data_IF_250267358494
#
_entry.id   IF_250267358494
#
_cell.length_a   1.000
_cell.length_b   1.000
_cell.length_c   1.000
_cell.angle_alpha   90.00
_cell.angle_beta   90.00
_cell.angle_gamma   90.00
#
_symmetry.space_group_name_H-M   'P 1'
#
loop_
_entity.id
_entity.type
_entity.pdbx_description
1 polymer ?
#
# COMPACT_ATOMS: atom_id res chain seq x y z
N UNK A 1 2.66 16.53 3.12
CA UNK A 1 2.84 17.17 4.25
C UNK A 1 4.04 16.92 5.22
N UNK A 2 4.98 16.30 4.36
CA UNK A 2 6.33 15.76 4.88
C UNK A 2 7.63 16.30 5.28
N UNK A 3 7.45 16.95 6.03
CA UNK A 3 8.39 17.95 7.16
C UNK A 3 9.66 16.37 7.59
N UNK A 4 10.74 16.75 6.89
CA UNK A 4 11.67 16.02 6.85
C UNK A 4 12.02 16.40 8.45
N UNK A 5 11.66 14.78 9.63
CA UNK A 5 12.24 15.49 10.92
C UNK A 5 13.17 14.40 11.00
N UNK A 6 14.30 14.34 12.35
CA UNK A 6 14.75 13.15 12.97
C UNK A 6 14.33 12.17 12.95
N UNK A 7 12.91 12.48 13.26
CA UNK A 7 12.21 10.79 13.80
C UNK A 7 11.55 10.34 12.86
N UNK A 8 11.78 11.06 11.59
CA UNK A 8 10.93 10.36 10.09
C UNK A 8 12.07 9.83 9.84
N UNK A 9 13.39 9.95 9.93
CA UNK A 9 15.03 9.39 9.75
C UNK A 9 15.29 8.11 10.33
N UNK A 10 14.70 8.51 11.87
CA UNK A 10 14.97 7.23 12.66
C UNK A 10 14.17 5.98 12.85
N UNK A 11 12.83 6.19 12.14
CA UNK A 11 11.79 5.53 11.97
C UNK A 11 12.27 4.72 10.56
N UNK A 12 12.44 5.02 9.69
CA UNK A 12 12.80 4.84 8.10
C UNK A 12 14.23 3.79 8.27
N UNK A 13 14.95 4.33 9.44
CA UNK A 13 16.58 3.13 8.88
C UNK A 13 16.30 1.98 10.03
N UNK A 14 15.19 2.22 10.61
CA UNK A 14 14.67 1.38 11.89
C UNK A 14 13.66 0.30 11.45
N UNK A 15 13.53 0.35 9.85
CA UNK A 15 12.09 -0.31 9.27
C UNK A 15 13.29 -1.26 7.86
N UNK A 16 12.29 -2.53 7.88
CA UNK A 16 12.67 -3.20 7.01
C UNK A 16 12.43 -3.19 5.75
N UNK A 17 11.02 -2.36 5.85
CA UNK A 17 10.46 -2.09 5.05
C UNK A 17 9.52 -0.47 5.20
N UNK A 18 9.64 -0.27 3.56
CA UNK A 18 8.38 0.98 4.22
C UNK A 18 7.30 0.97 3.06
N UNK A 19 5.85 1.00 3.57
CA UNK A 19 5.00 0.85 1.88
C UNK A 19 4.06 2.27 2.86
N UNK A 20 4.16 3.36 1.22
CA UNK A 20 3.25 4.25 1.87
C UNK A 20 2.03 4.66 0.58
N UNK A 21 1.36 4.81 0.95
CA UNK A 21 -0.18 5.22 0.27
C UNK A 21 0.39 6.03 -0.85
N UNK A 22 -0.59 6.69 -1.63
CA UNK A 22 -0.32 7.17 -2.61
C UNK A 22 -1.79 7.95 -3.14
N UNK A 23 -2.46 8.69 -3.02
CA UNK A 23 -3.59 8.72 -4.36
C UNK A 23 -3.18 9.43 -5.33
N UNK A 24 -3.57 8.65 -6.55
CA UNK A 24 -3.73 8.73 -8.33
C UNK A 24 -3.91 10.12 -8.20
N UNK A 25 -2.54 10.97 -7.90
CA UNK A 25 -3.26 12.52 -8.57
C UNK A 25 -1.42 12.54 -9.07
N UNK A 26 -1.43 13.45 -9.97
CA UNK A 26 -0.09 13.85 -9.96
C UNK A 26 0.85 14.65 -9.67
N UNK A 27 0.04 16.04 -9.04
CA UNK A 27 0.19 16.50 -8.15
C UNK A 27 1.09 16.32 -6.65
N UNK A 28 0.19 15.26 -6.15
CA UNK A 28 1.05 14.09 -4.76
C UNK A 28 1.72 13.86 -5.26
N UNK A 29 1.55 12.63 -6.02
CA UNK A 29 3.20 11.94 -6.80
C UNK A 29 4.49 12.39 -6.83
N UNK A 30 4.17 13.85 -7.79
CA UNK A 30 5.62 14.66 -7.76
C UNK A 30 6.41 15.12 -6.16
N UNK A 31 5.33 15.70 -5.51
CA UNK A 31 5.65 16.22 -4.32
C UNK A 31 6.07 15.26 -3.22
N UNK A 32 5.52 13.71 -3.72
CA UNK A 32 5.54 12.06 -2.60
C UNK A 32 7.46 12.21 -3.29
N UNK A 33 7.35 12.67 -4.55
CA UNK A 33 8.79 11.84 -5.37
C UNK A 33 10.15 12.75 -4.85
N UNK A 34 9.44 13.45 -4.72
CA UNK A 34 10.78 15.22 -4.55
C UNK A 34 10.73 14.57 -2.80
N UNK A 35 10.06 14.63 -2.25
CA UNK A 35 10.28 14.42 -0.56
C UNK A 35 10.61 13.04 -0.21
N UNK A 36 10.38 12.28 -1.03
CA UNK A 36 11.12 10.71 -0.75
C UNK A 36 12.36 10.48 -1.24
N UNK A 37 12.75 11.17 -2.31
CA UNK A 37 14.32 11.41 -2.82
C UNK A 37 15.04 11.91 -1.97
N UNK A 38 14.67 13.67 -1.46
CA UNK A 38 15.41 13.90 -0.33
C UNK A 38 15.23 13.63 0.79
N UNK A 39 14.58 12.52 0.87
CA UNK A 39 14.73 11.62 2.26
C UNK A 39 15.61 10.74 2.29
N UNK A 40 15.70 9.81 1.12
CA UNK A 40 16.51 8.70 0.60
C UNK A 40 17.94 9.34 0.50
N UNK A 41 17.74 10.24 -0.20
CA UNK A 41 19.38 10.92 -0.36
C UNK A 41 20.18 11.19 0.66
N UNK A 42 19.18 11.54 2.32
CA UNK A 42 19.67 12.24 3.48
C UNK A 42 20.10 11.19 4.60
N UNK A 43 19.70 9.66 4.01
CA UNK A 43 20.12 8.69 4.41
C UNK A 43 21.41 7.92 4.00
N UNK A 44 21.60 8.11 2.81
CA UNK A 44 22.93 7.44 2.29
C UNK A 44 24.13 7.33 2.82
N UNK A 45 24.55 8.57 3.52
CA UNK A 45 25.62 8.70 4.38
C UNK A 45 25.35 7.51 5.68
N UNK A 46 24.32 7.00 5.63
CA UNK A 46 24.40 5.79 6.92
C UNK A 46 24.39 4.70 6.52
N UNK A 47 24.69 4.28 4.87
CA UNK A 47 24.85 3.21 4.00
C UNK A 47 26.43 2.82 4.34
N UNK A 48 27.14 4.15 4.27
CA UNK A 48 28.25 3.93 4.58
C UNK A 48 28.56 3.90 6.16
N UNK A 49 28.31 3.90 7.19
CA UNK A 49 28.13 3.31 8.69
C UNK A 49 27.59 1.44 8.63
N UNK A 50 27.34 0.94 7.34
CA UNK A 50 26.86 -0.11 7.37
C UNK A 50 25.47 0.14 7.88
N UNK A 51 24.59 0.67 7.94
CA UNK A 51 23.14 0.57 8.09
C UNK A 51 22.33 0.30 6.50
N UNK A 52 21.53 -0.55 6.84
CA UNK A 52 20.42 -0.81 5.36
C UNK A 52 19.60 -0.05 5.72
N UNK A 53 19.46 0.83 4.46
CA UNK A 53 18.20 1.31 3.08
C UNK A 53 17.03 1.01 3.05
N UNK A 54 16.07 0.70 3.86
CA UNK A 54 14.79 -0.07 3.65
C UNK A 54 14.30 0.47 1.89
N UNK A 55 14.10 -0.23 1.14
CA UNK A 55 13.43 -0.39 0.27
C UNK A 55 11.64 0.75 -0.03
N UNK A 56 11.40 1.67 -0.55
CA UNK A 56 9.97 2.39 -0.31
C UNK A 56 9.15 2.03 -1.59
N UNK A 57 7.97 0.79 -0.92
CA UNK A 57 6.97 0.20 -1.69
C UNK A 57 5.81 1.38 -1.37
N UNK A 58 5.23 1.92 -2.76
CA UNK A 58 4.41 2.79 -3.27
C UNK A 58 3.17 1.31 -3.72
N UNK A 59 1.79 2.11 -2.58
CA UNK A 59 0.59 1.49 -3.01
C UNK A 59 -0.20 2.68 -3.77
N UNK A 60 -0.70 2.39 -4.62
CA UNK A 60 -1.64 3.34 -5.02
C UNK A 60 -3.44 2.71 -4.58
N UNK A 61 -3.89 4.28 -3.52
CA UNK A 61 -4.92 3.88 -2.65
C UNK A 61 -6.38 5.30 -3.28
N UNK A 62 -7.08 4.68 -2.74
CA UNK A 62 -8.38 5.84 -3.42
C UNK A 62 -8.13 5.76 -5.08
N UNK A 63 -7.92 4.61 -5.56
CA UNK A 63 -7.64 4.68 -7.03
C UNK A 63 -9.32 4.60 -7.85
N UNK A 64 -10.34 5.53 -8.43
CA UNK A 64 -11.47 5.57 -8.74
C UNK A 64 -11.20 4.48 -10.26
N UNK A 65 -12.68 4.37 -10.79
CA UNK A 65 -12.92 3.03 -11.73
C UNK A 65 -12.83 4.23 -12.89
N UNK A 66 -12.48 5.73 -13.10
CA UNK A 66 -12.63 6.04 -13.87
C UNK A 66 -11.30 6.59 -14.96
N UNK A 67 -11.43 6.39 -16.67
CA UNK A 67 -10.65 5.93 -17.58
C UNK A 67 -9.58 6.88 -16.74
N UNK A 68 -9.50 8.15 -16.97
CA UNK A 68 -8.44 9.36 -15.98
C UNK A 68 -7.05 8.68 -14.98
N UNK A 69 -7.89 8.03 -14.38
CA UNK A 69 -7.28 7.45 -13.15
C UNK A 69 -6.51 6.19 -13.50
N UNK A 70 -7.11 5.52 -14.70
CA UNK A 70 -5.96 4.59 -15.09
C UNK A 70 -4.87 4.73 -15.62
N UNK A 71 -4.84 6.26 -16.61
CA UNK A 71 -3.85 6.88 -16.86
C UNK A 71 -2.97 7.45 -16.25
N UNK A 72 -3.60 8.31 -15.07
CA UNK A 72 -2.74 8.50 -14.09
C UNK A 72 -2.24 7.56 -13.02
N UNK A 73 -2.47 6.35 -13.13
CA UNK A 73 -2.04 5.20 -12.57
C UNK A 73 -0.91 4.78 -12.75
N UNK A 74 -1.23 4.45 -14.45
CA UNK A 74 0.58 4.71 -15.41
C UNK A 74 1.54 5.63 -15.28
N UNK A 75 0.93 7.02 -15.20
CA UNK A 75 2.02 7.99 -15.49
C UNK A 75 2.45 8.05 -13.95
N UNK A 76 1.64 7.83 -12.97
CA UNK A 76 2.39 7.67 -11.62
C UNK A 76 3.51 6.23 -11.61
N UNK A 77 3.21 5.18 -12.14
CA UNK A 77 4.38 4.25 -12.44
C UNK A 77 5.45 4.60 -12.88
N UNK A 78 5.36 5.22 -13.85
CA UNK A 78 6.11 5.94 -14.74
C UNK A 78 7.63 6.93 -14.12
N UNK A 79 6.82 7.87 -13.30
CA UNK A 79 7.47 8.42 -12.61
C UNK A 79 8.67 7.64 -11.82
N UNK A 80 8.08 6.46 -10.82
CA UNK A 80 9.00 5.86 -10.04
C UNK A 80 9.70 4.75 -10.93
N UNK A 81 9.53 4.37 -12.01
CA UNK A 81 10.58 3.18 -12.44
C UNK A 81 11.69 3.34 -12.80
N UNK A 82 12.54 4.55 -12.64
CA UNK A 82 13.72 4.73 -13.02
C UNK A 82 14.35 4.65 -11.89
N UNK A 83 13.67 4.68 -10.74
CA UNK A 83 14.42 4.43 -8.81
C UNK A 83 14.34 2.99 -8.51
N UNK A 84 15.64 3.06 -8.24
CA UNK A 84 16.31 1.70 -7.56
C UNK A 84 15.70 1.73 -6.47
N UNK A 85 15.56 2.29 -5.39
CA UNK A 85 15.06 1.96 -4.06
C UNK A 85 13.41 2.21 -3.49
N UNK A 86 12.91 2.81 -4.87
CA UNK A 86 11.45 2.36 -5.12
C UNK A 86 10.50 2.03 -5.75
N UNK A 87 9.23 0.99 -5.90
CA UNK A 87 8.76 0.39 -6.63
C UNK A 87 7.27 0.72 -6.34
N UNK A 88 6.22 1.06 -7.30
CA UNK A 88 4.73 1.23 -7.22
C UNK A 88 3.93 -0.70 -7.24
N UNK A 89 3.92 -0.84 -5.87
CA UNK A 89 2.86 -2.53 -6.40
C UNK A 89 1.64 -2.52 -7.17
N UNK A 90 1.59 -3.49 -7.56
CA UNK A 90 0.95 -3.94 -8.80
C UNK A 90 -0.46 -3.91 -8.34
N UNK A 91 -1.04 -4.77 -6.88
CA UNK A 91 -2.25 -3.94 -6.27
C UNK A 91 -2.48 -2.76 -5.69
N UNK A 92 -3.97 -2.24 -6.12
CA UNK A 92 -4.37 -0.67 -5.97
C UNK A 92 -5.67 -1.10 -4.73
N UNK A 93 -5.40 -0.44 -4.31
CA UNK A 93 -6.70 -0.07 -3.53
C UNK A 93 -7.62 0.78 -3.81
N UNK A 94 -8.97 0.68 -4.56
CA UNK A 94 -10.29 1.04 -4.66
C UNK A 94 -10.37 2.19 -3.76
N UNK A 95 -11.78 3.56 -4.41
CA UNK A 95 -11.86 4.09 -3.43
C UNK A 95 -13.66 3.67 -3.05
N UNK A 96 -13.85 2.58 -2.60
CA UNK A 96 -15.15 1.94 -2.14
C UNK A 96 -15.51 2.14 -0.78
N UNK A 97 -16.73 1.82 -1.01
CA UNK A 97 -17.45 2.06 0.30
C UNK A 97 -16.93 1.38 1.44
N UNK A 98 -16.65 -0.28 1.65
CA UNK A 98 -15.93 -0.71 2.49
C UNK A 98 -15.19 -0.16 3.29
N UNK A 99 -13.90 0.39 2.67
CA UNK A 99 -12.78 0.66 3.30
C UNK A 99 -13.01 1.86 4.25
N UNK A 100 -14.04 2.74 3.63
CA UNK A 100 -14.79 4.21 4.71
C UNK A 100 -15.91 3.54 6.03
N UNK A 101 -16.50 2.06 5.44
CA UNK A 101 -17.47 1.50 6.63
C UNK A 101 -16.26 0.64 7.50
N UNK A 102 -15.12 0.43 7.14
CA UNK A 102 -14.22 -0.15 7.94
C UNK A 102 -13.81 0.45 9.13
N UNK A 103 -13.07 1.85 8.44
CA UNK A 103 -12.78 2.86 8.89
C UNK A 103 -13.27 3.43 10.21
N UNK A 104 -14.81 3.53 9.69
CA UNK A 104 -16.14 3.82 10.90
C UNK A 104 -16.52 3.05 11.84
N UNK A 105 -16.22 1.81 11.47
CA UNK A 105 -16.14 0.99 13.03
C UNK A 105 -15.18 0.27 13.56
N UNK A 106 -14.13 0.28 12.84
CA UNK A 106 -12.60 -0.27 13.97
C UNK A 106 -12.44 -0.87 12.95
N UNK A 107 -12.87 -1.68 12.29
CA UNK A 107 -12.85 -3.47 11.94
C UNK A 107 -12.13 -3.56 10.35
N UNK A 108 -11.20 -4.14 10.36
CA UNK A 108 -10.61 -4.74 9.00
C UNK A 108 -11.37 -4.96 7.63
N UNK A 109 -11.20 -4.40 6.67
CA UNK A 109 -12.07 -4.42 5.53
C UNK A 109 -12.05 -5.44 5.11
N UNK A 110 -11.15 -6.63 5.20
CA UNK A 110 -10.99 -7.98 4.61
C UNK A 110 -12.42 -9.10 5.48
N UNK A 111 -12.94 -8.35 6.47
CA UNK A 111 -13.71 -9.44 7.59
C UNK A 111 -14.83 -8.52 7.06
N UNK A 112 -15.24 -7.38 6.73
CA UNK A 112 -16.33 -6.48 6.21
C UNK A 112 -17.15 -7.31 4.78
N UNK A 113 -16.23 -7.62 3.73
CA UNK A 113 -16.63 -7.72 2.82
C UNK A 113 -15.52 -9.04 1.88
N UNK A 114 -15.97 -9.97 1.65
CA UNK A 114 -14.97 -11.49 1.39
C UNK A 114 -15.56 -12.28 0.19
N UNK A 115 -16.56 -11.25 -0.08
CA UNK A 115 -17.09 -11.53 -1.78
C UNK A 115 -17.31 -10.36 -2.76
N UNK A 116 -17.44 -10.60 -4.05
CA UNK A 116 -17.55 -9.44 -4.15
C UNK A 116 -18.95 -8.95 -4.71
N UNK A 117 -19.29 -7.85 -4.24
CA UNK A 117 -20.66 -7.03 -4.36
C UNK A 117 -20.90 -7.17 -6.11
N UNK A 118 -22.45 -7.37 -6.18
CA UNK A 118 -23.31 -7.93 -7.44
C UNK A 118 -23.29 -5.91 -8.05
N UNK A 119 -23.02 -5.08 -7.33
CA UNK A 119 -23.16 -3.64 -7.80
C UNK A 119 -21.69 -3.11 -8.40
N UNK A 120 -20.55 -3.49 -7.93
CA UNK A 120 -19.10 -3.29 -8.34
C UNK A 120 -18.14 -4.15 -8.69
N UNK A 121 -17.55 -3.97 -9.91
CA UNK A 121 -16.70 -4.30 -10.89
C UNK A 121 -15.49 -4.91 -9.91
N UNK A 122 -14.64 -4.00 -9.19
CA UNK A 122 -13.23 -4.02 -8.37
C UNK A 122 -13.62 -5.26 -8.02
N UNK A 123 -12.45 -5.89 -7.69
CA UNK A 123 -12.17 -7.27 -6.39
C UNK A 123 -12.79 -6.84 -4.74
N UNK A 124 -13.23 -7.41 -4.14
CA UNK A 124 -13.94 -7.69 -2.75
C UNK A 124 -12.62 -7.48 -1.99
N UNK A 125 -12.70 -6.90 -0.99
CA UNK A 125 -11.71 -6.35 0.12
C UNK A 125 -10.92 -7.13 0.56
N UNK A 126 -11.27 -8.72 1.02
CA UNK A 126 -10.40 -9.60 0.53
C UNK A 126 -9.34 -9.71 0.11
N UNK A 127 -9.78 -10.00 -1.25
CA UNK A 127 -8.79 -10.25 -2.20
C UNK A 127 -7.99 -9.12 -2.34
N UNK A 128 -8.01 -8.05 -2.72
CA UNK A 128 -7.42 -6.81 -2.32
C UNK A 128 -6.43 -6.82 -1.12
N UNK A 129 -6.83 -7.06 -0.21
CA UNK A 129 -5.78 -6.71 0.88
C UNK A 129 -5.01 -8.34 1.22
N UNK A 130 -5.59 -9.41 0.72
CA UNK A 130 -4.80 -10.78 0.55
C UNK A 130 -3.47 -10.78 -0.72
N UNK A 131 -3.49 -9.77 -1.88
CA UNK A 131 -3.28 -9.32 -2.85
C UNK A 131 -2.00 -8.98 -2.81
N UNK A 132 -2.45 -7.57 -1.94
CA UNK A 132 -0.77 -6.57 -1.12
C UNK A 132 -0.50 -6.88 -0.44
N UNK A 133 -1.11 -7.95 0.31
CA UNK A 133 -0.14 -8.56 1.81
C UNK A 133 1.19 -9.28 0.98
N UNK A 134 0.77 -10.44 -0.50
CA UNK A 134 1.26 -11.04 -0.73
C UNK A 134 2.24 -10.51 -1.84
N UNK A 135 2.39 -9.45 -1.83
CA UNK A 135 3.56 -8.48 -2.60
C UNK A 135 4.26 -7.62 -1.64
N UNK A 136 3.89 -7.58 -0.42
CA UNK A 136 4.73 -6.86 0.82
C UNK A 136 5.28 -8.08 1.27
N UNK A 137 4.76 -9.30 1.73
CA UNK A 137 5.21 -10.28 2.21
C UNK A 137 5.16 -11.77 1.37
N UNK A 138 5.64 -11.87 0.42
CA UNK A 138 5.81 -12.52 -0.25
C UNK A 138 6.37 -14.12 0.23
N UNK A 139 7.25 -14.12 1.41
CA UNK A 139 7.60 -15.36 2.01
C UNK A 139 6.22 -15.70 3.08
N UNK A 140 5.01 -15.17 2.93
CA UNK A 140 3.77 -15.68 3.33
C UNK A 140 2.84 -16.09 2.85
N UNK A 141 3.08 -16.11 1.14
CA UNK A 141 1.99 -16.15 0.38
C UNK A 141 1.33 -17.05 0.63
N UNK A 142 1.43 -18.53 0.81
CA UNK A 142 0.70 -20.03 1.38
C UNK A 142 -0.09 -19.35 2.28
N UNK A 143 0.43 -19.14 3.40
CA UNK A 143 -0.51 -18.64 4.74
C UNK A 143 -2.12 -17.30 4.14
N UNK A 144 -1.35 -16.27 3.16
CA UNK A 144 -2.20 -15.43 3.03
C UNK A 144 -3.33 -15.96 1.63
N UNK A 145 -3.06 -17.21 1.21
CA UNK A 145 -4.24 -17.66 0.31
C UNK A 145 -5.02 -18.85 0.73
N UNK A 146 -4.20 -19.52 2.11
CA UNK A 146 -5.03 -19.78 3.11
C UNK A 146 -6.25 -19.18 3.81
N UNK A 147 -6.11 -17.65 3.36
CA UNK A 147 -7.91 -17.27 4.23
C UNK A 147 -8.52 -17.14 3.02
N UNK A 148 -9.39 -17.83 2.94
CA UNK A 148 -10.52 -17.98 1.92
C UNK A 148 -11.87 -17.28 2.87
N UNK A 149 -12.91 -16.92 1.50
CA UNK A 149 -13.89 -16.17 2.43
C UNK A 149 -14.48 -17.34 3.36
N UNK A 150 -14.53 -18.72 3.99
CA UNK A 150 -15.04 -19.66 4.50
C UNK A 150 -13.98 -19.07 5.77
N UNK A 151 -12.53 -19.30 6.00
CA UNK A 151 -11.89 -19.47 6.71
C UNK A 151 -12.06 -18.05 7.72
N UNK A 152 -12.38 -17.18 7.19
CA UNK A 152 -12.86 -15.67 7.20
C UNK A 152 -13.91 -15.26 8.21
N UNK A 153 -14.79 -16.10 7.57
CA UNK A 153 -16.32 -15.99 8.19
C UNK A 153 -16.04 -16.51 9.77
N UNK A 154 -15.30 -18.07 9.96
CA UNK A 154 -15.19 -19.04 11.33
C UNK A 154 -14.10 -18.33 12.00
N UNK A 155 -13.33 -17.20 11.78
CA UNK A 155 -12.99 -16.67 12.57
C UNK A 155 -13.56 -15.55 13.33
N UNK A 156 -14.26 -15.14 12.39
CA UNK A 156 -15.27 -13.91 12.88
C UNK A 156 -16.41 -14.52 14.05
N UNK A 157 -16.76 -15.93 13.64
CA UNK A 157 -17.78 -16.22 14.37
C UNK A 157 -17.47 -16.96 15.55
N UNK A 158 -15.88 -17.51 15.82
CA UNK A 158 -15.11 -17.52 17.22
C UNK A 158 -14.54 -16.50 17.88
N UNK A 159 -14.08 -15.77 17.72
CA UNK A 159 -14.33 -14.76 18.13
C UNK A 159 -14.98 -13.54 18.79
N UNK A 160 -16.05 -13.91 19.33
CA UNK A 160 -17.11 -13.55 20.27
C UNK A 160 -17.45 -14.39 21.68
#
# INVERSE_FOLDING_TARGET
QGARSALLEMVVLASDLVVSPLQPNMLTAREFNRGTMQMLDGLRPYERLGMRIPNVQIVINCLDQTNDSRAIHENVRAIFDEHQDISVLETTVPDAVVFRNAASRGLPAHRLETRQPSNRTSAPALEIIRNLAIEVFPEWTDRFLALTPEAVAALVKGGR
#
